data_IF_372890561816
#
_entry.id   IF_372890561816
#
_cell.length_a   1.000
_cell.length_b   1.000
_cell.length_c   1.000
_cell.angle_alpha   90.00
_cell.angle_beta   90.00
_cell.angle_gamma   90.00
#
_symmetry.space_group_name_H-M   'P 1'
#
loop_
_entity.id
_entity.type
_entity.pdbx_description
1 polymer ?
#
# COMPACT_ATOMS: atom_id res chain seq x y z
N UNK A 1 9.84 -14.11 -58.19
CA UNK A 1 8.48 -14.85 -57.70
C UNK A 1 9.12 -14.86 -56.19
N UNK A 2 10.04 -14.88 -55.66
CA UNK A 2 10.30 -14.38 -54.23
C UNK A 2 9.67 -12.67 -54.01
N UNK A 3 10.01 -11.78 -54.41
CA UNK A 3 10.11 -10.24 -53.89
C UNK A 3 8.20 -10.58 -54.38
N UNK A 4 7.64 -10.84 -55.15
CA UNK A 4 6.13 -10.47 -55.51
C UNK A 4 5.58 -11.60 -54.23
N UNK A 5 5.84 -12.65 -53.82
CA UNK A 5 4.92 -13.09 -52.88
C UNK A 5 5.70 -12.19 -51.08
N UNK A 6 6.25 -11.47 -51.32
CA UNK A 6 7.02 -10.74 -50.01
C UNK A 6 6.20 -9.69 -50.53
N UNK A 7 5.88 -8.89 -51.36
CA UNK A 7 5.23 -7.64 -51.87
C UNK A 7 3.50 -7.88 -51.12
N UNK A 8 2.91 -9.11 -51.94
CA UNK A 8 1.72 -9.62 -51.51
C UNK A 8 1.55 -9.79 -50.06
N UNK A 9 2.22 -10.49 -49.33
CA UNK A 9 2.37 -10.84 -47.50
C UNK A 9 2.24 -9.46 -47.33
N UNK A 10 3.28 -8.32 -47.33
CA UNK A 10 3.31 -6.99 -47.03
C UNK A 10 2.01 -6.92 -46.81
N UNK A 11 1.81 -6.47 -48.45
CA UNK A 11 0.59 -5.58 -49.06
C UNK A 11 -1.05 -6.05 -47.84
N UNK A 12 -1.14 -7.53 -47.91
CA UNK A 12 -2.18 -7.52 -47.24
C UNK A 12 -2.14 -7.98 -45.91
N UNK A 13 -0.89 -7.73 -45.30
CA UNK A 13 -0.75 -8.08 -43.74
C UNK A 13 -0.49 -9.09 -42.95
N UNK A 14 -0.23 -9.77 -43.83
CA UNK A 14 0.66 -11.65 -43.47
C UNK A 14 1.79 -11.32 -42.98
N UNK A 15 2.39 -12.39 -43.31
CA UNK A 15 3.73 -13.37 -42.80
C UNK A 15 4.39 -14.17 -44.41
N UNK A 16 5.66 -14.20 -44.07
CA UNK A 16 5.70 -15.33 -45.01
C UNK A 16 7.26 -15.49 -44.73
N UNK A 17 7.73 -17.10 -44.84
CA UNK A 17 8.80 -17.24 -44.93
C UNK A 17 9.45 -17.81 -46.36
N UNK A 18 10.34 -17.09 -46.40
CA UNK A 18 11.14 -16.78 -48.00
C UNK A 18 11.71 -18.64 -48.06
N UNK A 19 11.53 -19.74 -47.20
CA UNK A 19 12.46 -21.13 -47.18
C UNK A 19 11.01 -21.85 -47.99
N UNK A 20 9.72 -21.24 -47.57
CA UNK A 20 8.58 -22.24 -47.86
C UNK A 20 8.57 -22.21 -50.07
N UNK A 21 9.10 -20.99 -49.98
CA UNK A 21 9.55 -20.63 -51.48
C UNK A 21 10.44 -20.71 -52.23
N UNK A 22 11.90 -20.73 -51.84
CA UNK A 22 12.94 -21.22 -52.23
C UNK A 22 13.32 -22.53 -52.15
N UNK A 23 14.02 -22.61 -53.38
CA UNK A 23 14.81 -23.90 -53.64
C UNK A 23 14.85 -24.48 -51.77
N UNK A 24 15.17 -26.12 -51.80
CA UNK A 24 15.31 -26.81 -50.41
C UNK A 24 17.13 -26.54 -49.74
N UNK A 25 17.74 -26.19 -51.09
CA UNK A 25 19.41 -26.82 -50.95
C UNK A 25 19.81 -24.96 -50.43
N UNK A 26 18.68 -23.87 -50.42
CA UNK A 26 19.20 -22.55 -49.57
C UNK A 26 19.00 -22.57 -48.73
N UNK A 27 19.93 -22.08 -47.57
CA UNK A 27 19.86 -22.55 -46.29
C UNK A 27 19.33 -20.73 -45.71
N UNK A 28 19.14 -20.41 -44.42
CA UNK A 28 18.67 -19.21 -44.05
C UNK A 28 19.36 -18.22 -44.24
N UNK A 29 20.92 -18.22 -43.92
CA UNK A 29 21.73 -17.00 -44.12
C UNK A 29 21.85 -16.69 -45.90
N UNK A 30 21.55 -17.40 -46.57
CA UNK A 30 21.15 -17.56 -47.66
C UNK A 30 20.04 -16.78 -48.44
N UNK A 31 18.96 -17.09 -47.73
CA UNK A 31 17.42 -16.78 -47.70
C UNK A 31 17.84 -14.99 -47.32
N UNK A 32 18.37 -15.32 -46.01
CA UNK A 32 18.37 -13.46 -46.01
C UNK A 32 18.89 -12.34 -47.18
N UNK A 33 20.29 -13.11 -47.34
CA UNK A 33 21.22 -12.30 -48.72
C UNK A 33 19.94 -12.32 -49.96
N UNK A 34 19.24 -13.34 -50.27
CA UNK A 34 18.25 -13.00 -51.42
C UNK A 34 17.33 -12.15 -51.09
N UNK A 35 16.63 -11.96 -50.23
CA UNK A 35 15.75 -11.18 -49.56
C UNK A 35 16.11 -9.61 -49.32
N UNK A 36 17.43 -9.64 -48.76
CA UNK A 36 18.03 -8.36 -49.15
C UNK A 36 18.02 -7.59 -50.56
N UNK A 37 18.04 -8.21 -50.99
CA UNK A 37 18.04 -7.92 -52.77
C UNK A 37 16.48 -7.64 -53.36
N UNK A 38 15.37 -8.22 -52.63
CA UNK A 38 14.28 -7.78 -53.04
C UNK A 38 13.71 -6.43 -52.92
N UNK A 39 13.01 -5.97 -54.16
CA UNK A 39 12.85 -4.46 -53.62
C UNK A 39 11.54 -3.92 -53.07
N UNK A 40 10.47 -5.08 -52.86
CA UNK A 40 9.30 -5.35 -52.31
C UNK A 40 9.74 -5.29 -50.65
N UNK A 41 10.72 -5.95 -50.33
CA UNK A 41 11.16 -6.14 -48.86
C UNK A 41 12.06 -4.82 -48.51
N UNK A 42 12.76 -4.30 -49.23
CA UNK A 42 13.63 -3.11 -48.83
C UNK A 42 12.74 -1.94 -48.78
N UNK A 43 11.94 -1.59 -49.73
CA UNK A 43 10.70 -0.70 -49.51
C UNK A 43 10.07 -0.93 -48.03
N UNK A 44 9.55 -1.76 -48.04
CA UNK A 44 8.91 -2.22 -46.92
C UNK A 44 9.72 -1.99 -45.33
N UNK A 45 10.85 -2.41 -45.23
CA UNK A 45 11.92 -2.04 -44.14
C UNK A 45 12.22 -1.24 -43.92
N UNK A 46 12.92 -0.32 -44.89
CA UNK A 46 13.05 1.10 -44.77
C UNK A 46 12.11 2.19 -44.52
N UNK A 47 10.67 1.66 -44.62
CA UNK A 47 9.42 2.17 -44.40
C UNK A 47 9.06 1.86 -42.88
N UNK A 48 9.46 1.10 -41.94
CA UNK A 48 9.26 0.42 -41.24
C UNK A 48 7.28 -0.59 -41.29
N UNK A 49 7.62 -0.87 -42.73
CA UNK A 49 6.22 -1.29 -42.37
C UNK A 49 6.78 -3.53 -42.52
N UNK A 50 7.85 -3.75 -42.62
CA UNK A 50 7.70 -5.35 -42.54
C UNK A 50 9.10 -5.48 -41.45
N UNK A 51 9.28 -6.32 -40.62
CA UNK A 51 10.35 -7.13 -39.97
C UNK A 51 10.67 -8.25 -40.89
N UNK A 52 12.22 -8.67 -40.59
CA UNK A 52 12.36 -9.85 -41.06
C UNK A 52 12.90 -9.87 -39.24
N UNK A 53 12.46 -11.89 -38.85
CA UNK A 53 12.66 -12.74 -37.71
C UNK A 53 13.56 -14.10 -38.77
N UNK A 54 14.70 -14.25 -37.96
CA UNK A 54 15.14 -16.09 -37.89
C UNK A 54 15.75 -15.71 -39.39
N UNK A 55 16.05 -14.85 -40.27
CA UNK A 55 16.93 -14.79 -41.40
C UNK A 55 15.95 -14.85 -42.58
N UNK A 56 14.97 -15.68 -42.09
CA UNK A 56 13.98 -16.09 -43.31
C UNK A 56 12.63 -15.76 -43.71
N UNK A 57 11.97 -15.32 -42.32
CA UNK A 57 10.35 -14.83 -41.69
C UNK A 57 10.14 -13.76 -42.09
N UNK A 58 9.21 -13.03 -42.97
CA UNK A 58 9.27 -11.78 -43.20
C UNK A 58 7.70 -11.23 -42.45
N UNK A 59 7.67 -10.73 -41.44
CA UNK A 59 6.56 -9.95 -40.94
C UNK A 59 6.27 -8.75 -41.56
N UNK A 60 4.88 -8.65 -41.68
CA UNK A 60 3.99 -7.06 -42.00
C UNK A 60 4.33 -6.44 -40.67
N UNK A 61 4.13 -4.91 -40.71
CA UNK A 61 3.99 -4.44 -39.68
C UNK A 61 2.11 -4.45 -38.78
N UNK A 62 1.59 -4.61 -40.30
CA UNK A 62 0.21 -4.90 -39.43
C UNK A 62 -0.23 -6.21 -39.10
N UNK A 63 0.19 -7.50 -39.29
CA UNK A 63 0.74 -8.79 -38.58
C UNK A 63 1.05 -8.28 -37.44
N UNK A 64 2.22 -8.11 -37.28
CA UNK A 64 2.89 -8.05 -36.01
C UNK A 64 2.05 -6.86 -34.68
N UNK A 65 1.40 -5.54 -35.23
CA UNK A 65 0.37 -4.50 -34.61
C UNK A 65 -0.93 -6.16 -34.27
N UNK A 66 -1.67 -6.29 -35.35
CA UNK A 66 -2.55 -7.61 -34.62
C UNK A 66 -2.14 -8.30 -34.03
N UNK A 67 -0.60 -9.39 -33.81
CA UNK A 67 -0.76 -9.99 -32.22
C UNK A 67 -0.87 -8.78 -31.36
N UNK A 68 0.17 -7.96 -31.45
CA UNK A 68 0.70 -6.94 -30.37
C UNK A 68 -1.59 -6.41 -29.72
N UNK A 69 -2.31 -6.03 -30.22
CA UNK A 69 -3.52 -5.69 -30.29
C UNK A 69 -4.59 -6.68 -29.38
N UNK A 70 -4.20 -7.92 -29.34
CA UNK A 70 -5.05 -9.53 -28.59
C UNK A 70 -3.90 -9.35 -27.78
N UNK A 71 -2.87 -9.35 -27.49
CA UNK A 71 -2.14 -9.75 -26.56
C UNK A 71 -1.91 -8.29 -25.14
N UNK A 72 -2.26 -7.19 -25.74
CA UNK A 72 -2.63 -6.20 -25.27
C UNK A 72 -3.80 -6.13 -24.41
N UNK A 73 -5.04 -6.88 -25.08
CA UNK A 73 -6.33 -6.89 -24.49
C UNK A 73 -6.30 -7.65 -23.24
N UNK A 74 -5.33 -8.56 -23.62
CA UNK A 74 -5.67 -9.95 -22.53
C UNK A 74 -4.48 -9.60 -21.55
N UNK A 75 -3.51 -8.30 -21.51
CA UNK A 75 -2.57 -7.76 -20.70
C UNK A 75 -2.61 -8.36 -19.33
N UNK A 76 -4.16 -8.08 -18.84
CA UNK A 76 -4.30 -8.09 -17.68
C UNK A 76 -4.51 -9.85 -16.90
N UNK A 77 -4.66 -10.65 -17.82
CA UNK A 77 -4.43 -12.15 -17.48
C UNK A 77 -3.27 -12.62 -17.85
N UNK A 78 -2.62 -12.13 -17.96
CA UNK A 78 -1.22 -12.41 -17.87
C UNK A 78 -0.67 -13.23 -16.31
N UNK A 79 -1.09 -12.56 -15.05
CA UNK A 79 -0.83 -12.75 -14.13
C UNK A 79 0.10 -12.24 -13.30
N UNK A 80 0.68 -11.14 -14.10
CA UNK A 80 1.47 -10.28 -13.26
C UNK A 80 1.33 -10.00 -11.96
N UNK A 81 2.09 -10.86 -11.25
CA UNK A 81 1.57 -9.94 -9.76
C UNK A 81 2.18 -9.10 -9.42
N UNK A 82 1.06 -7.86 -9.23
CA UNK A 82 1.67 -6.41 -8.74
C UNK A 82 2.56 -6.55 -8.18
N UNK A 83 3.64 -6.27 -8.31
CA UNK A 83 4.69 -6.42 -7.23
C UNK A 83 4.59 -5.07 -6.36
N UNK A 84 3.62 -5.12 -5.37
CA UNK A 84 3.73 -4.19 -4.43
C UNK A 84 5.05 -3.41 -4.19
N UNK A 85 5.42 -2.40 -4.17
CA UNK A 85 6.65 -1.24 -4.02
C UNK A 85 7.28 -2.54 -2.47
N UNK A 86 8.49 -2.44 -2.68
CA UNK A 86 9.71 -3.18 -1.73
C UNK A 86 9.25 -3.92 -0.74
N UNK A 87 9.38 -5.17 -1.23
CA UNK A 87 9.18 -6.27 0.15
C UNK A 87 10.01 -7.20 -0.25
N UNK A 88 11.45 -7.88 0.12
CA UNK A 88 12.34 -9.23 -0.51
C UNK A 88 11.25 -10.58 -0.60
N UNK A 89 11.51 -11.54 -1.70
CA UNK A 89 10.63 -12.71 -2.92
C UNK A 89 10.70 -13.47 -1.06
N UNK A 90 9.55 -14.12 -0.37
CA UNK A 90 9.66 -15.25 -0.09
C UNK A 90 9.66 -16.25 -0.86
N UNK A 91 10.29 -16.76 -0.95
CA UNK A 91 10.13 -18.42 -1.33
C UNK A 91 9.08 -19.10 -1.70
N UNK A 92 8.70 -19.49 -2.46
CA UNK A 92 7.16 -19.93 -2.75
C UNK A 92 7.86 -21.78 -3.39
N UNK A 93 8.44 -22.54 -1.77
CA UNK A 93 8.92 -23.81 -2.31
C UNK A 93 7.13 -24.69 -2.22
N UNK A 94 6.51 -24.71 -2.98
CA UNK A 94 5.14 -26.11 -3.14
C UNK A 94 6.24 -27.02 -2.70
N UNK A 95 5.46 -27.81 -1.90
CA UNK A 95 6.05 -29.52 -2.37
C UNK A 95 4.80 -29.63 -0.94
N UNK A 96 3.60 -30.51 -1.31
CA UNK A 96 2.77 -31.19 -0.68
C UNK A 96 3.30 -32.62 -0.39
N UNK A 97 3.41 -33.23 0.49
CA UNK A 97 2.75 -34.65 0.82
C UNK A 97 2.95 -34.97 2.80
N UNK A 98 1.86 -35.98 2.73
CA UNK A 98 1.71 -37.01 3.65
C UNK A 98 3.04 -37.48 4.86
N UNK A 99 2.31 -37.55 5.84
CA UNK A 99 2.44 -39.26 6.55
C UNK A 99 2.06 -38.61 7.95
N UNK A 100 0.99 -38.89 8.41
CA UNK A 100 0.55 -39.37 9.37
C UNK A 100 1.23 -40.51 10.67
N UNK A 101 1.10 -40.40 11.77
CA UNK A 101 1.50 -41.20 12.90
C UNK A 101 2.37 -41.32 13.90
N UNK A 102 1.79 -41.31 15.01
CA UNK A 102 2.35 -42.47 16.57
C UNK A 102 2.91 -41.44 17.46
N UNK A 103 2.65 -41.31 18.62
CA UNK A 103 2.70 -41.48 20.02
C UNK A 103 3.77 -42.38 20.51
N UNK A 104 4.44 -41.48 21.41
CA UNK A 104 4.90 -42.44 22.55
C UNK A 104 5.13 -41.15 23.66
N UNK A 105 5.20 -42.06 25.06
CA UNK A 105 5.07 -40.88 26.25
C UNK A 105 6.37 -41.16 27.28
N UNK A 106 6.59 -40.50 28.15
CA UNK A 106 7.37 -41.30 29.23
C UNK A 106 9.09 -41.05 28.79
N UNK A 107 9.97 -40.93 30.75
CA UNK A 107 9.70 -40.42 31.63
C UNK A 107 10.96 -39.72 32.50
N UNK A 108 10.67 -39.31 33.64
CA UNK A 108 11.30 -38.81 34.74
C UNK A 108 12.74 -39.14 34.92
N UNK A 109 13.76 -38.52 35.85
CA UNK A 109 14.70 -38.46 37.08
C UNK A 109 16.14 -38.81 36.75
N UNK A 110 16.57 -38.37 37.27
CA UNK A 110 16.60 -37.74 38.62
C UNK A 110 18.44 -37.48 39.14
N UNK A 111 18.65 -36.46 39.96
CA UNK A 111 20.09 -36.57 41.01
C UNK A 111 20.95 -36.22 40.72
N UNK A 112 21.86 -34.97 41.67
CA UNK A 112 23.13 -34.87 41.67
C UNK A 112 23.18 -33.42 42.58
N UNK A 113 23.17 -33.86 43.89
CA UNK A 113 23.13 -33.43 45.09
C UNK A 113 23.65 -32.96 45.71
N UNK A 114 24.03 -31.43 46.43
CA UNK A 114 24.94 -31.00 47.60
C UNK A 114 25.44 -29.72 48.35
N UNK A 115 24.29 -29.53 48.92
CA UNK A 115 24.66 -28.71 50.10
C UNK A 115 25.88 -28.17 50.15
N UNK A 116 25.84 -27.01 51.15
CA UNK A 116 25.75 -26.14 51.97
C UNK A 116 25.51 -24.62 52.62
N UNK A 117 25.13 -24.24 53.79
CA UNK A 117 24.91 -23.25 54.41
C UNK A 117 26.14 -22.41 54.76
N UNK A 118 25.94 -20.81 54.81
CA UNK A 118 26.25 -20.14 56.61
C UNK A 118 25.48 -18.49 56.22
N UNK A 119 24.98 -18.94 57.02
CA UNK A 119 24.14 -17.43 57.66
C UNK A 119 24.40 -16.78 59.22
N UNK A 120 25.14 -15.92 59.24
CA UNK A 120 25.61 -14.96 60.48
C UNK A 120 26.44 -13.92 60.23
N UNK A 121 25.47 -12.53 59.99
CA UNK A 121 25.38 -11.37 61.19
C UNK A 121 26.40 -10.31 61.18
N UNK A 122 26.40 -9.44 61.07
CA UNK A 122 26.32 -7.55 61.52
C UNK A 122 27.60 -7.39 61.69
N UNK A 123 28.25 -6.03 61.15
CA UNK A 123 28.08 -4.90 61.95
C UNK A 123 28.62 -4.19 60.81
N UNK A 124 27.66 -2.57 60.96
CA UNK A 124 28.21 -1.23 60.98
C UNK A 124 28.91 -0.78 60.35
N UNK A 125 28.55 0.28 59.23
CA UNK A 125 28.90 1.78 59.35
C UNK A 125 27.75 2.54 58.12
N UNK A 126 26.79 3.46 58.89
CA UNK A 126 26.31 4.40 58.11
C UNK A 126 26.53 5.61 56.59
N UNK A 127 25.39 6.10 56.30
CA UNK A 127 25.63 6.51 55.13
C UNK A 127 26.26 8.29 54.70
N UNK A 128 26.87 8.69 54.10
CA UNK A 128 26.66 10.04 53.65
C UNK A 128 25.72 10.63 52.63
N UNK A 129 24.63 11.24 52.75
CA UNK A 129 24.17 12.28 52.06
C UNK A 129 25.35 13.27 51.60
N UNK A 130 25.05 14.16 50.38
CA UNK A 130 25.38 15.27 49.82
C UNK A 130 23.90 15.90 49.58
N UNK A 131 23.66 16.82 50.00
CA UNK A 131 22.62 18.10 49.87
C UNK A 131 22.94 18.99 50.21
N UNK A 132 23.11 19.97 48.79
CA UNK A 132 23.09 21.33 49.60
C UNK A 132 22.88 22.62 48.06
N UNK A 133 21.79 23.30 47.91
CA UNK A 133 21.08 24.02 48.40
C UNK A 133 22.40 25.95 48.06
N UNK A 134 22.23 26.74 47.47
CA UNK A 134 21.12 27.54 47.72
C UNK A 134 20.81 28.96 46.92
N UNK A 135 19.60 29.63 46.94
CA UNK A 135 19.57 31.03 46.50
C UNK A 135 19.84 31.65 45.27
N UNK A 136 18.63 32.48 44.67
CA UNK A 136 17.43 32.84 44.59
C UNK A 136 17.18 34.29 44.74
N UNK A 137 16.27 34.68 43.75
CA UNK A 137 16.32 36.37 43.36
C UNK A 137 14.45 36.65 42.67
N UNK A 138 13.78 37.37 43.55
CA UNK A 138 12.17 37.91 43.21
C UNK A 138 12.47 39.02 43.04
N UNK A 139 10.67 39.55 42.54
CA UNK A 139 10.05 40.61 42.18
C UNK A 139 9.81 40.89 40.42
N UNK A 140 8.50 41.45 40.30
CA UNK A 140 7.25 41.87 40.77
C UNK A 140 6.81 42.57 39.58
N UNK A 141 5.20 42.51 39.47
CA UNK A 141 4.48 43.57 38.75
C UNK A 141 3.01 43.09 38.57
N UNK A 142 2.21 43.27 39.33
CA UNK A 142 0.51 43.27 38.34
C UNK A 142 -0.23 44.46 37.68
N UNK A 143 -1.30 43.66 37.13
CA UNK A 143 -2.56 45.33 36.95
C UNK A 143 -3.25 44.36 35.74
N UNK A 144 -4.60 44.21 36.46
CA UNK A 144 -5.45 43.74 35.51
C UNK A 144 -6.52 44.90 34.98
N UNK A 145 -6.88 45.48 33.96
CA UNK A 145 -8.49 45.43 33.56
C UNK A 145 -9.06 45.86 31.97
N UNK A 146 -9.80 45.22 31.44
CA UNK A 146 -11.30 45.17 31.01
C UNK A 146 -11.26 46.79 29.59
N UNK A 147 -12.22 46.31 28.92
CA UNK A 147 -13.26 46.78 27.97
C UNK A 147 -13.04 47.16 26.58
N UNK A 148 -13.22 46.89 25.50
CA UNK A 148 -14.60 46.99 24.35
C UNK A 148 -14.44 48.04 23.35
N UNK A 149 -15.10 46.97 22.61
CA UNK A 149 -15.05 47.49 21.19
C UNK A 149 -14.56 47.86 19.90
N UNK A 150 -15.06 47.11 18.80
CA UNK A 150 -14.90 47.47 17.18
C UNK A 150 -14.02 47.37 16.19
N UNK A 151 -14.36 46.65 15.46
CA UNK A 151 -13.84 46.86 13.90
C UNK A 151 -13.06 47.56 13.36
N UNK A 152 -12.03 47.20 12.43
CA UNK A 152 -12.10 47.14 10.75
C UNK A 152 -10.86 46.97 10.04
N UNK A 153 -10.58 46.20 9.21
CA UNK A 153 -8.84 45.75 8.67
C UNK A 153 -8.21 46.60 7.53
N UNK A 154 -7.38 46.97 7.87
CA UNK A 154 -6.27 47.60 6.92
C UNK A 154 -5.64 46.70 5.93
N UNK A 155 -5.54 46.60 4.54
CA UNK A 155 -4.80 46.43 3.65
C UNK A 155 -3.27 46.26 4.31
N UNK A 156 -2.16 45.23 3.21
CA UNK A 156 -1.41 45.43 2.09
C UNK A 156 -0.07 45.87 2.09
N UNK A 157 0.49 44.77 1.99
CA UNK A 157 1.70 45.41 0.66
C UNK A 157 2.26 44.40 0.00
N UNK A 158 2.30 43.62 -1.22
CA UNK A 158 2.93 43.05 -2.06
C UNK A 158 4.28 43.56 -2.73
N UNK A 159 5.33 43.06 -2.22
CA UNK A 159 5.83 43.64 -3.37
C UNK A 159 7.14 42.41 -4.32
N UNK A 160 7.30 43.10 -5.67
CA UNK A 160 7.80 41.85 -6.65
C UNK A 160 8.77 42.91 -7.15
N UNK A 161 10.27 42.22 -7.21
CA UNK A 161 11.20 42.41 -8.09
C UNK A 161 11.93 41.50 -8.24
N UNK A 162 12.12 40.37 -9.72
CA UNK A 162 12.89 41.00 -10.42
C UNK A 162 14.32 41.54 -10.78
N UNK A 163 15.13 40.76 -11.17
CA UNK A 163 15.92 40.45 -12.14
C UNK A 163 17.55 41.84 -12.33
N UNK A 164 18.50 40.81 -12.06
CA UNK A 164 19.09 40.93 -13.80
C UNK A 164 21.10 40.46 -12.78
N UNK A 165 21.25 39.71 -14.27
CA UNK A 165 22.71 39.22 -14.01
C UNK A 165 23.45 40.28 -14.44
N UNK A 166 24.70 40.08 -14.46
CA UNK A 166 25.84 40.30 -14.48
C UNK A 166 27.06 39.28 -14.05
N UNK A 167 27.92 38.96 -14.92
CA UNK A 167 28.79 37.84 -14.38
C UNK A 167 30.68 38.72 -14.13
N UNK A 168 31.22 37.44 -13.86
CA UNK A 168 32.99 37.18 -13.94
C UNK A 168 33.84 37.65 -12.71
N UNK A 169 33.95 36.47 -12.33
CA UNK A 169 35.59 36.31 -11.98
C UNK A 169 36.07 35.46 -10.89
N UNK A 170 36.63 34.43 -11.42
CA UNK A 170 38.02 33.57 -10.82
C UNK A 170 37.71 33.20 -9.14
N UNK A 171 38.12 31.44 -8.57
CA UNK A 171 38.48 31.47 -8.57
C UNK A 171 38.81 29.46 -8.60
N UNK A 172 39.47 28.44 -8.82
CA UNK A 172 39.32 26.79 -8.82
C UNK A 172 39.88 26.48 -7.37
N UNK A 173 38.44 25.41 -6.80
CA UNK A 173 39.00 24.21 -6.49
C UNK A 173 38.52 22.80 -6.49
N UNK A 174 39.24 21.98 -7.34
CA UNK A 174 38.46 20.89 -8.06
C UNK A 174 37.75 20.13 -6.75
N UNK A 175 36.70 19.09 -7.29
CA UNK A 175 35.72 18.23 -6.77
C UNK A 175 34.98 17.62 -7.51
N UNK A 176 35.09 16.33 -7.56
CA UNK A 176 34.68 15.39 -8.58
C UNK A 176 33.08 15.73 -8.94
N UNK A 177 33.13 15.87 -10.73
CA UNK A 177 31.30 15.92 -11.14
C UNK A 177 31.40 13.76 -11.05
N UNK A 178 30.06 13.82 -9.80
CA UNK A 178 29.22 12.36 -10.21
C UNK A 178 28.86 12.82 -11.35
N UNK A 179 28.52 12.70 -12.53
CA UNK A 179 27.92 12.00 -13.66
C UNK A 179 26.33 11.42 -13.14
N UNK A 180 25.54 12.28 -13.72
CA UNK A 180 24.27 11.50 -13.07
C UNK A 180 24.10 10.12 -13.20
N UNK A 181 23.79 9.15 -12.10
CA UNK A 181 23.66 7.67 -12.55
C UNK A 181 21.96 7.53 -12.86
N UNK A 182 22.33 7.32 -14.42
CA UNK A 182 20.96 6.19 -14.49
C UNK A 182 20.65 5.62 -13.75
N UNK A 183 19.01 5.85 -13.41
CA UNK A 183 18.21 4.72 -12.67
C UNK A 183 18.47 3.89 -13.05
N UNK A 184 19.60 2.65 -12.24
CA UNK A 184 19.64 1.12 -13.55
C UNK A 184 17.99 0.77 -13.09
N UNK A 185 17.96 0.47 -14.16
CA UNK A 185 16.72 -0.33 -14.51
C UNK A 185 16.79 -2.22 -14.26
N UNK A 186 16.49 -2.23 -12.94
CA UNK A 186 16.57 -3.46 -12.54
C UNK A 186 14.68 -3.66 -12.36
N UNK A 187 13.84 -3.87 -13.30
CA UNK A 187 12.53 -4.33 -13.66
C UNK A 187 12.78 -5.27 -15.00
N UNK A 188 13.56 -6.37 -15.19
CA UNK A 188 13.82 -6.88 -16.54
C UNK A 188 12.98 -7.66 -16.64
N UNK A 189 11.86 -8.56 -15.89
CA UNK A 189 11.02 -9.34 -16.42
C UNK A 189 9.55 -9.57 -16.17
N UNK A 190 8.69 -8.23 -15.88
CA UNK A 190 7.56 -7.93 -16.12
C UNK A 190 6.54 -8.79 -16.94
N UNK A 191 7.58 -9.07 -18.28
CA UNK A 191 6.78 -10.31 -19.07
C UNK A 191 7.75 -11.42 -20.18
N UNK A 192 8.43 -12.07 -18.78
CA UNK A 192 9.32 -13.37 -19.79
C UNK A 192 8.78 -14.12 -21.42
N UNK A 193 10.06 -13.40 -21.90
CA UNK A 193 10.17 -14.27 -23.65
C UNK A 193 9.16 -15.50 -23.54
N UNK A 194 9.47 -16.79 -22.86
CA UNK A 194 8.52 -17.66 -22.87
C UNK A 194 6.86 -17.44 -22.98
N UNK A 195 6.47 -16.34 -21.75
CA UNK A 195 5.14 -16.01 -21.38
C UNK A 195 4.34 -15.21 -23.28
N UNK A 196 5.55 -14.88 -23.64
CA UNK A 196 4.93 -14.03 -24.49
C UNK A 196 4.99 -15.39 -25.86
N UNK A 197 5.78 -15.93 -26.13
CA UNK A 197 5.48 -17.15 -26.82
C UNK A 197 4.61 -17.85 -26.75
N UNK A 198 4.19 -18.16 -26.07
CA UNK A 198 2.78 -18.77 -25.22
C UNK A 198 1.69 -18.71 -25.96
N UNK A 199 1.91 -17.02 -25.45
CA UNK A 199 0.63 -16.23 -25.59
C UNK A 199 0.18 -15.68 -27.21
N UNK A 200 1.40 -15.49 -28.00
CA UNK A 200 1.85 -15.06 -29.54
C UNK A 200 0.93 -16.66 -29.83
N UNK A 201 1.48 -18.11 -29.58
CA UNK A 201 1.26 -19.05 -30.05
C UNK A 201 -0.44 -19.08 -30.40
N UNK A 202 -0.92 -18.70 -28.94
CA UNK A 202 -2.00 -18.78 -28.91
C UNK A 202 -3.24 -18.00 -29.84
N UNK A 203 -2.56 -16.71 -30.01
CA UNK A 203 -3.37 -15.72 -30.83
C UNK A 203 -2.82 -15.89 -32.26
N UNK A 204 -1.66 -16.40 -32.57
CA UNK A 204 -1.59 -16.74 -33.85
C UNK A 204 -1.17 -18.45 -34.15
N UNK A 205 -1.84 -19.07 -34.23
CA UNK A 205 -1.72 -21.07 -34.58
C UNK A 205 -0.92 -20.95 -35.88
N UNK A 206 -1.08 -20.20 -36.71
CA UNK A 206 -0.51 -20.37 -37.46
C UNK A 206 1.18 -20.79 -37.92
N UNK A 207 1.82 -19.83 -36.82
CA UNK A 207 2.99 -19.93 -36.15
C UNK A 207 3.70 -20.69 -35.89
N UNK A 208 3.10 -21.78 -35.35
CA UNK A 208 3.31 -23.17 -34.72
C UNK A 208 4.55 -24.12 -35.53
N UNK A 209 4.14 -24.33 -36.80
CA UNK A 209 5.60 -24.43 -37.68
C UNK A 209 7.16 -23.77 -37.60
N UNK A 210 6.80 -22.30 -36.89
CA UNK A 210 8.36 -21.83 -36.63
C UNK A 210 8.48 -22.09 -35.16
N UNK A 211 7.89 -22.62 -34.69
CA UNK A 211 8.25 -22.76 -33.21
C UNK A 211 8.89 -23.89 -32.59
N UNK A 212 8.83 -24.50 -33.36
CA UNK A 212 9.60 -26.29 -32.91
C UNK A 212 11.22 -26.25 -33.06
N UNK A 213 11.84 -24.95 -33.29
CA UNK A 213 13.34 -25.00 -32.88
C UNK A 213 13.90 -24.38 -31.78
N UNK A 214 14.82 -25.24 -31.03
CA UNK A 214 15.20 -24.85 -29.55
C UNK A 214 16.54 -23.24 -29.96
N UNK A 215 16.31 -23.39 -30.69
CA UNK A 215 17.50 -21.84 -31.22
C UNK A 215 16.73 -20.34 -30.80
N UNK A 216 18.04 -20.04 -30.39
CA UNK A 216 17.81 -18.73 -29.86
C UNK A 216 17.49 -17.60 -30.42
N UNK A 217 17.48 -18.18 -31.78
CA UNK A 217 17.09 -17.22 -32.95
C UNK A 217 16.37 -17.70 -33.80
N UNK A 218 15.22 -18.28 -33.36
CA UNK A 218 13.93 -18.91 -33.86
C UNK A 218 12.85 -17.30 -34.25
N UNK A 219 12.39 -17.41 -35.33
CA UNK A 219 11.46 -16.47 -35.65
C UNK A 219 10.43 -16.02 -34.79
N UNK A 220 9.58 -17.45 -33.45
CA UNK A 220 8.97 -16.69 -32.17
C UNK A 220 9.61 -15.91 -31.39
N UNK A 221 11.10 -16.91 -30.93
CA UNK A 221 11.58 -16.26 -29.96
C UNK A 221 11.90 -14.43 -30.02
N UNK A 222 12.42 -14.45 -31.56
CA UNK A 222 12.70 -12.85 -31.77
C UNK A 222 11.34 -11.94 -32.02
N UNK A 223 9.95 -12.47 -32.47
CA UNK A 223 9.03 -11.94 -32.37
C UNK A 223 8.93 -11.31 -30.87
N UNK A 224 8.46 -12.82 -29.89
CA UNK A 224 8.55 -12.25 -28.97
C UNK A 224 9.15 -11.05 -28.52
N UNK A 225 10.55 -11.19 -28.17
CA UNK A 225 11.30 -10.08 -28.21
C UNK A 225 11.22 -8.95 -28.71
N UNK A 226 10.65 -8.45 -30.00
CA UNK A 226 10.46 -7.49 -30.58
C UNK A 226 8.56 -6.96 -29.96
N UNK A 227 7.90 -7.57 -29.68
CA UNK A 227 6.80 -7.00 -28.87
C UNK A 227 6.91 -6.43 -27.61
N UNK A 228 7.78 -6.93 -26.49
CA UNK A 228 7.91 -6.97 -25.33
C UNK A 228 7.78 -5.49 -24.95
N UNK A 229 8.84 -4.67 -25.73
CA UNK A 229 8.73 -3.56 -25.28
C UNK A 229 7.68 -2.72 -24.95
N UNK A 230 6.37 -3.06 -26.55
CA UNK A 230 5.41 -2.24 -26.60
C UNK A 230 4.19 -2.55 -25.83
N UNK A 231 4.02 -3.94 -25.19
CA UNK A 231 3.39 -4.68 -24.13
C UNK A 231 4.33 -4.26 -22.98
N UNK A 232 5.44 -3.69 -22.40
CA UNK A 232 5.72 -3.24 -21.67
C UNK A 232 4.94 -1.96 -21.72
N UNK A 233 5.09 -0.83 -22.55
CA UNK A 233 4.79 0.46 -22.49
C UNK A 233 3.38 0.42 -22.51
N UNK A 234 2.31 -0.40 -23.34
CA UNK A 234 1.45 -0.28 -23.27
C UNK A 234 0.69 -0.74 -21.53
N UNK A 235 1.39 -1.95 -20.95
CA UNK A 235 0.92 -1.94 -19.44
C UNK A 235 1.04 -0.75 -18.51
N UNK A 236 2.19 -0.39 -19.07
CA UNK A 236 2.91 0.94 -17.99
C UNK A 236 1.81 2.13 -18.20
N UNK A 237 1.42 2.37 -19.50
CA UNK A 237 0.48 3.09 -19.53
C UNK A 237 -1.11 3.37 -19.34
N UNK A 238 -1.73 2.21 -19.36
CA UNK A 238 -2.68 1.41 -18.87
C UNK A 238 -2.84 1.60 -16.89
N UNK A 239 -1.75 1.29 -16.89
CA UNK A 239 -1.46 1.12 -14.92
C UNK A 239 -1.38 2.91 -14.63
N UNK A 240 -0.95 3.80 -14.98
CA UNK A 240 -1.11 5.07 -15.07
C UNK A 240 -2.06 5.91 -15.27
N UNK A 241 -2.80 5.03 -16.37
CA UNK A 241 -4.29 5.73 -16.64
C UNK A 241 -5.17 5.34 -15.75
N UNK A 242 -5.17 3.88 -14.91
CA UNK A 242 -5.97 3.91 -13.75
C UNK A 242 -5.42 4.39 -12.59
N UNK A 243 -4.09 4.84 -12.16
CA UNK A 243 -4.09 5.27 -11.08
C UNK A 243 -4.12 6.58 -10.87
N UNK A 244 -3.97 7.25 -12.36
CA UNK A 244 -4.37 8.78 -12.32
C UNK A 244 -5.72 8.36 -11.75
N UNK A 245 -6.56 7.97 -12.56
CA UNK A 245 -8.54 7.97 -12.59
C UNK A 245 -8.70 7.57 -10.92
N UNK A 246 -7.99 6.79 -10.23
CA UNK A 246 -8.05 6.21 -8.97
C UNK A 246 -7.41 7.15 -7.78
N UNK A 247 -6.62 8.33 -8.56
CA UNK A 247 -6.08 9.38 -7.34
C UNK A 247 -7.33 10.08 -6.65
N UNK A 248 -8.23 10.55 -7.85
CA UNK A 248 -9.16 11.49 -6.74
C UNK A 248 -10.06 10.17 -5.47
N UNK A 249 -10.73 8.96 -6.22
CA UNK A 249 -11.16 8.25 -5.22
C UNK A 249 -10.57 7.66 -4.28
N UNK A 250 -9.11 7.52 -3.95
CA UNK A 250 -8.39 7.29 -3.05
C UNK A 250 -8.02 8.19 -2.06
N UNK A 251 -8.29 9.80 -2.73
CA UNK A 251 -8.02 10.98 -1.65
C UNK A 251 -9.93 10.98 -0.93
N UNK A 252 -10.58 10.35 -2.15
CA UNK A 252 -12.31 10.58 -1.14
C UNK A 252 -12.17 9.64 -0.06
N UNK A 253 -11.94 8.22 -0.56
CA UNK A 253 -11.66 7.32 0.44
C UNK A 253 -11.26 7.68 2.00
N UNK A 254 -10.14 8.21 1.92
CA UNK A 254 -9.33 8.62 3.17
C UNK A 254 -9.42 10.09 4.04
N UNK A 255 -10.21 10.95 3.24
CA UNK A 255 -10.98 12.27 3.60
C UNK A 255 -12.41 11.64 4.36
N UNK A 256 -13.22 10.73 3.66
CA UNK A 256 -14.33 10.51 4.28
C UNK A 256 -14.20 9.55 5.48
N UNK A 257 -13.24 8.73 5.49
CA UNK A 257 -12.23 7.89 7.14
C UNK A 257 -11.92 9.08 7.82
N UNK A 258 -11.15 10.04 7.77
CA UNK A 258 -10.83 11.00 8.39
C UNK A 258 -12.06 11.65 9.20
N UNK A 259 -13.21 11.99 8.50
CA UNK A 259 -14.34 12.65 8.81
C UNK A 259 -15.07 11.90 10.09
N UNK A 260 -15.61 11.20 9.65
CA UNK A 260 -15.64 9.59 10.53
C UNK A 260 -15.10 9.37 11.78
N UNK A 261 -13.52 9.14 12.12
CA UNK A 261 -12.87 8.89 12.98
C UNK A 261 -12.82 9.93 13.67
N UNK A 262 -12.57 11.37 13.04
CA UNK A 262 -12.53 12.73 14.06
C UNK A 262 -13.93 12.15 15.20
N UNK A 263 -14.91 12.16 14.77
CA UNK A 263 -16.31 12.44 15.82
C UNK A 263 -16.14 10.78 16.63
N UNK A 264 -15.60 10.00 16.51
CA UNK A 264 -15.81 8.69 16.92
C UNK A 264 -14.93 8.23 17.91
N UNK A 265 -13.31 8.87 17.32
CA UNK A 265 -12.23 9.27 18.61
C UNK A 265 -12.45 9.81 19.78
N UNK A 266 -13.12 11.15 18.90
CA UNK A 266 -13.65 12.17 20.38
C UNK A 266 -14.37 11.13 21.39
N UNK A 267 -15.81 10.49 20.17
CA UNK A 267 -16.15 10.21 21.66
C UNK A 267 -15.67 9.55 22.59
N UNK A 268 -14.70 8.54 21.90
CA UNK A 268 -14.10 7.26 22.77
C UNK A 268 -13.21 7.75 24.06
N UNK A 269 -12.75 9.14 23.50
CA UNK A 269 -11.57 9.64 24.21
C UNK A 269 -12.55 10.49 25.41
N UNK A 270 -13.31 10.72 25.15
CA UNK A 270 -14.60 11.38 26.54
C UNK A 270 -15.19 10.26 27.06
N UNK A 271 -15.74 8.83 26.53
CA UNK A 271 -16.01 7.95 27.27
C UNK A 271 -15.47 7.38 28.22
N UNK A 272 -13.59 7.34 27.64
CA UNK A 272 -12.74 6.37 28.58
C UNK A 272 -12.72 7.63 29.93
N UNK A 273 -12.19 9.22 29.63
CA UNK A 273 -12.50 9.90 30.76
C UNK A 273 -13.62 9.91 31.76
N UNK A 274 -14.58 9.17 31.48
CA UNK A 274 -15.56 8.95 32.38
C UNK A 274 -15.32 7.75 33.20
N UNK A 275 -14.44 6.78 32.77
CA UNK A 275 -14.41 5.87 33.93
C UNK A 275 -13.08 6.29 34.85
N UNK A 276 -12.68 7.19 34.88
CA UNK A 276 -11.83 7.97 35.91
C UNK A 276 -12.24 7.67 37.31
N UNK A 277 -14.12 7.92 37.42
CA UNK A 277 -14.61 7.68 38.61
C UNK A 277 -14.85 6.08 38.88
N UNK A 278 -14.02 5.14 38.25
CA UNK A 278 -14.30 4.44 38.55
C UNK A 278 -12.22 3.68 39.17
N UNK A 279 -11.06 5.10 39.31
CA UNK A 279 -9.76 4.14 39.24
C UNK A 279 -9.34 3.54 40.76
N UNK A 280 -10.27 3.90 41.63
CA UNK A 280 -9.83 3.18 42.54
C UNK A 280 -10.52 1.67 42.64
N UNK A 281 -11.09 1.66 41.52
CA UNK A 281 -11.56 -0.23 41.73
C UNK A 281 -10.88 -0.70 40.22
N UNK A 282 -9.88 -1.23 40.95
CA UNK A 282 -9.32 -1.99 39.63
C UNK A 282 -10.17 -3.54 38.62
N UNK A 283 -11.10 -3.73 39.25
CA UNK A 283 -11.75 -4.85 38.83
C UNK A 283 -12.64 -4.17 38.08
N UNK A 284 -13.76 -3.11 38.26
CA UNK A 284 -14.89 -2.57 37.60
C UNK A 284 -13.63 -2.10 36.76
N UNK A 285 -12.95 -1.16 36.73
CA UNK A 285 -12.50 0.00 36.23
C UNK A 285 -11.53 -1.09 34.81
N UNK A 286 -11.18 -2.40 34.68
CA UNK A 286 -10.88 -3.54 33.57
C UNK A 286 -11.51 -3.94 32.62
N UNK A 287 -12.69 -4.12 33.47
CA UNK A 287 -14.23 -4.52 33.22
C UNK A 287 -14.44 -3.61 31.94
N UNK A 288 -14.72 -2.05 32.36
CA UNK A 288 -15.30 -1.08 31.57
C UNK A 288 -14.20 -0.24 30.48
N UNK A 289 -13.20 -0.19 30.37
CA UNK A 289 -12.40 -0.46 29.62
C UNK A 289 -11.86 -1.60 28.67
N UNK A 290 -12.26 -2.85 29.02
CA UNK A 290 -12.60 -3.97 27.65
C UNK A 290 -13.87 -3.54 27.06
N UNK A 291 -14.51 -3.05 28.05
CA UNK A 291 -15.87 -2.68 27.09
C UNK A 291 -15.99 -1.91 26.48
N UNK A 292 -15.74 -0.38 26.64
CA UNK A 292 -15.26 0.51 25.67
C UNK A 292 -14.85 0.18 24.23
N UNK A 293 -13.51 -0.75 24.40
CA UNK A 293 -12.84 -1.26 23.38
C UNK A 293 -13.60 -2.14 22.68
N UNK A 294 -14.43 -3.22 23.28
CA UNK A 294 -15.43 -3.91 22.02
C UNK A 294 -16.60 -2.94 21.71
N UNK A 295 -16.77 -2.02 22.63
CA UNK A 295 -17.88 -1.48 21.80
C UNK A 295 -17.90 -0.22 20.96
N UNK A 296 -16.92 0.61 21.06
CA UNK A 296 -16.24 1.68 20.66
C UNK A 296 -14.96 1.42 19.74
N UNK A 297 -13.95 1.03 20.06
CA UNK A 297 -12.88 0.60 20.25
C UNK A 297 -12.93 -0.11 18.06
N UNK A 298 -14.16 -1.26 18.53
CA UNK A 298 -14.06 -2.68 17.13
C UNK A 298 -14.72 -1.76 15.74
N UNK A 299 -15.69 -0.85 16.31
CA UNK A 299 -16.09 -0.07 15.01
C UNK A 299 -15.23 0.57 14.17
N UNK A 300 -14.14 1.25 15.12
CA UNK A 300 -13.47 2.08 14.91
C UNK A 300 -12.26 1.47 13.93
N UNK A 301 -11.49 -0.42 14.09
CA UNK A 301 -11.01 -0.29 13.99
C UNK A 301 -11.61 -1.23 12.29
N UNK A 302 -12.63 -2.07 12.44
CA UNK A 302 -13.10 -2.48 11.12
C UNK A 302 -13.08 -1.58 10.05
N UNK A 303 -13.37 -0.41 10.04
CA UNK A 303 -13.89 0.96 9.61
C UNK A 303 -12.52 1.22 8.86
N UNK A 304 -11.26 1.60 9.45
CA UNK A 304 -9.66 1.51 9.41
C UNK A 304 -9.67 0.39 8.12
N UNK A 305 -9.78 -0.71 9.10
CA UNK A 305 -9.02 -1.98 7.80
C UNK A 305 -9.57 -2.14 6.52
N UNK A 306 -10.88 -2.04 6.32
CA UNK A 306 -11.71 -1.45 5.31
C UNK A 306 -11.51 -0.62 4.53
N UNK A 307 -11.31 0.71 4.88
CA UNK A 307 -10.74 1.93 3.96
C UNK A 307 -9.70 1.68 3.59
N UNK A 308 -8.78 1.56 4.59
CA UNK A 308 -7.03 1.09 3.73
C UNK A 308 -7.08 -0.14 3.11
N UNK A 309 -7.73 -0.86 3.67
CA UNK A 309 -7.63 -2.11 2.30
C UNK A 309 -8.32 -1.32 0.71
N UNK A 310 -9.52 -1.15 0.84
CA UNK A 310 -9.83 -0.06 -0.44
C UNK A 310 -8.88 1.19 -1.19
N UNK A 311 -8.34 1.90 -0.33
CA UNK A 311 -7.15 2.22 -0.26
C UNK A 311 -6.28 1.64 -1.13
N UNK A 312 -5.74 0.59 -0.81
CA UNK A 312 -4.62 -0.23 -0.96
C UNK A 312 -4.79 -0.68 -2.95
N UNK A 313 -5.96 -1.70 -2.61
CA UNK A 313 -6.54 -1.88 -4.13
C UNK A 313 -6.96 -1.19 -4.86
N UNK A 314 -7.18 0.30 -5.01
CA UNK A 314 -7.48 1.18 -5.80
C UNK A 314 -5.61 1.68 -6.37
N UNK A 315 -4.98 2.12 -5.34
CA UNK A 315 -3.24 2.23 -5.09
C UNK A 315 -2.55 1.14 -6.29
N UNK A 316 -3.23 -0.23 -6.41
CA UNK A 316 -2.38 -1.08 -7.15
C UNK A 316 -3.19 -1.31 -8.23
N UNK A 317 -4.29 -0.39 -9.06
CA UNK A 317 -5.30 -0.60 -10.23
C UNK A 317 -5.93 -0.99 -10.35
N UNK A 318 -6.67 -2.21 -9.17
CA UNK A 318 -7.81 -2.97 -9.01
C UNK A 318 -9.08 -1.35 -9.39
N UNK A 319 -9.84 -2.11 -9.44
CA UNK A 319 -11.31 -1.83 -9.39
C UNK A 319 -12.51 -1.96 -8.07
N UNK A 320 -12.33 -1.12 -7.90
CA UNK A 320 -13.69 -1.62 -6.56
C UNK A 320 -14.69 -0.85 -6.53
N UNK A 321 -15.45 -2.42 -7.03
CA UNK A 321 -17.10 -1.50 -6.74
C UNK A 321 -17.74 -0.68 -5.39
N UNK A 322 -18.45 0.18 -5.71
CA UNK A 322 -19.04 0.69 -4.24
C UNK A 322 -20.16 -0.09 -3.77
N UNK A 323 -19.85 -1.24 -3.89
CA UNK A 323 -20.64 -2.10 -2.85
C UNK A 323 -21.08 -1.46 -1.60
N UNK A 324 -22.42 -1.41 -1.70
CA UNK A 324 -22.89 -0.36 -0.50
C UNK A 324 -22.20 -1.18 1.00
N UNK A 325 -21.78 -0.26 2.08
CA UNK A 325 -20.91 -0.89 3.12
C UNK A 325 -21.71 -2.00 3.59
N UNK A 326 -21.19 -2.94 3.24
CA UNK A 326 -21.69 -4.19 4.21
C UNK A 326 -21.14 -4.17 6.05
N UNK A 327 -22.35 -3.35 6.61
CA UNK A 327 -22.21 -3.01 8.13
C UNK A 327 -21.96 -4.51 8.66
N UNK A 328 -21.77 -5.24 8.11
CA UNK A 328 -21.27 -6.59 8.79
C UNK A 328 -19.87 -6.33 9.71
N UNK A 329 -19.87 -6.13 11.06
CA UNK A 329 -18.82 -6.23 11.92
C UNK A 329 -18.00 -7.36 11.50
N UNK A 330 -16.59 -7.13 11.23
CA UNK A 330 -15.82 -8.01 11.07
C UNK A 330 -15.76 -9.00 12.09
N UNK A 331 -14.88 -10.37 11.65
CA UNK A 331 -14.24 -11.54 12.76
C UNK A 331 -13.20 -10.61 12.94
N UNK A 332 -13.00 -10.89 14.30
CA UNK A 332 -11.28 -11.44 14.58
C UNK A 332 -9.73 -11.54 13.49
N UNK A 333 -10.99 -13.07 12.79
CA UNK A 333 -9.83 -13.70 11.89
C UNK A 333 -9.60 -12.67 10.49
N UNK A 334 -11.06 -12.22 10.12
CA UNK A 334 -11.28 -10.87 9.03
C UNK A 334 -10.16 -9.93 9.40
N UNK A 335 -10.29 -9.20 10.30
CA UNK A 335 -9.08 -7.87 10.61
C UNK A 335 -7.80 -8.63 10.67
N UNK A 336 -7.62 -9.97 11.21
CA UNK A 336 -6.39 -10.24 10.94
C UNK A 336 -5.74 -11.12 9.79
N UNK A 337 -6.30 -10.72 8.94
CA UNK A 337 -6.51 -11.58 7.03
C UNK A 337 -5.91 -9.58 6.44
N UNK A 338 -7.00 -9.20 7.00
CA UNK A 338 -7.03 -7.72 5.94
C UNK A 338 -5.52 -6.58 6.53
N UNK A 339 -5.45 -6.85 7.96
CA UNK A 339 -4.38 -6.23 8.80
C UNK A 339 -2.72 -6.79 7.82
N UNK A 340 -2.81 -8.30 7.75
CA UNK A 340 -1.36 -8.42 7.09
C UNK A 340 -1.42 -8.04 5.49
N UNK A 341 -2.74 -8.12 4.69
CA UNK A 341 -2.71 -7.43 3.48
C UNK A 341 -2.04 -6.65 2.97
N UNK A 342 -2.55 -5.48 4.18
CA UNK A 342 -1.72 -4.22 4.17
C UNK A 342 -0.05 -3.70 3.62
N UNK A 343 0.28 -3.11 3.03
CA UNK A 343 1.59 -2.88 2.31
C UNK A 343 2.55 -2.68 3.76
N UNK A 344 4.43 -3.24 3.80
CA UNK A 344 5.25 -2.73 4.34
C UNK A 344 5.08 -2.44 5.86
N UNK A 345 5.03 -1.28 6.47
CA UNK A 345 5.23 -1.14 7.96
C UNK A 345 3.72 -0.70 8.46
N UNK A 346 2.71 -0.62 7.53
CA UNK A 346 1.36 -0.36 7.73
C UNK A 346 0.49 -1.58 8.58
N UNK A 347 0.85 -2.74 7.84
CA UNK A 347 1.16 -3.81 7.91
C UNK A 347 0.84 -4.45 9.42
N UNK A 348 2.51 -4.14 9.92
CA UNK A 348 2.50 -4.65 11.28
C UNK A 348 1.97 -3.51 12.26
N UNK A 349 1.44 -2.13 11.92
CA UNK A 349 0.79 -1.31 12.72
C UNK A 349 -0.19 -1.14 12.90
N UNK A 350 -0.90 -1.99 11.90
CA UNK A 350 -2.77 -2.51 11.32
C UNK A 350 -2.72 -4.12 12.60
N UNK A 351 -1.52 -4.79 12.37
CA UNK A 351 -2.11 -6.20 13.10
C UNK A 351 -1.74 -5.58 14.64
N UNK A 352 -0.91 -4.91 15.24
CA UNK A 352 -0.44 -4.33 16.89
C UNK A 352 -2.04 -3.47 16.91
N UNK A 353 -2.81 -2.86 16.19
CA UNK A 353 -3.88 -2.32 16.46
C UNK A 353 -4.71 -3.37 16.73
N UNK A 354 -4.98 -4.69 15.56
CA UNK A 354 -6.00 -5.69 15.59
C UNK A 354 -5.97 -6.55 17.22
N UNK A 355 -3.95 -6.57 17.50
CA UNK A 355 -4.03 -6.95 18.96
C UNK A 355 -4.19 -6.10 20.32
N UNK A 356 -4.09 -4.80 20.25
CA UNK A 356 -4.41 -4.35 20.92
C UNK A 356 -5.50 -4.10 21.40
N UNK A 357 -6.56 -3.94 20.18
CA UNK A 357 -8.41 -4.11 20.45
C UNK A 357 -8.80 -5.12 21.37
N UNK A 358 -7.82 -6.47 21.40
CA UNK A 358 -8.39 -7.45 22.21
C UNK A 358 -7.96 -7.31 23.75
N UNK A 359 -6.90 -6.12 23.98
CA UNK A 359 -6.02 -5.79 24.97
C UNK A 359 -7.31 -5.36 26.27
N UNK A 360 -6.67 -5.18 27.28
CA UNK A 360 -7.48 -4.39 28.34
C UNK A 360 -7.18 -3.61 28.53
N UNK A 361 -6.37 -2.27 27.80
CA UNK A 361 -6.10 -0.88 28.23
C UNK A 361 -6.63 0.25 27.30
N UNK A 362 -7.52 1.11 27.46
CA UNK A 362 -7.30 1.76 26.18
C UNK A 362 -6.27 2.64 26.02
N UNK A 363 -4.90 2.78 26.34
CA UNK A 363 -4.00 4.05 25.98
C UNK A 363 -2.61 2.92 25.70
N UNK A 364 -2.57 1.85 25.42
CA UNK A 364 -2.29 0.65 24.36
C UNK A 364 -2.93 0.46 23.29
N UNK A 365 -4.05 0.61 23.20
CA UNK A 365 -5.03 0.14 21.70
C UNK A 365 -5.07 1.86 21.38
N UNK A 366 -5.10 3.02 21.83
CA UNK A 366 -4.94 4.70 21.17
C UNK A 366 -3.42 5.10 20.51
N UNK A 367 -2.24 3.96 21.35
CA UNK A 367 -0.66 4.36 20.79
C UNK A 367 -0.93 3.85 19.46
N UNK A 368 -1.40 2.55 19.63
CA UNK A 368 -0.93 1.68 18.22
C UNK A 368 -2.14 1.97 17.17
N UNK A 369 -3.21 2.64 17.71
CA UNK A 369 -4.34 3.11 16.44
C UNK A 369 -3.88 4.85 16.24
N UNK A 370 -2.55 5.12 17.23
CA UNK A 370 -2.31 6.52 16.43
C UNK A 370 -1.06 6.33 15.62
N UNK A 371 -0.80 5.47 15.58
CA UNK A 371 0.69 4.72 14.89
C UNK A 371 0.23 4.07 13.38
N UNK A 372 -0.92 3.27 13.57
CA UNK A 372 -1.68 3.03 12.39
C UNK A 372 -1.90 3.88 11.41
N UNK A 373 -2.72 5.48 12.48
CA UNK A 373 -3.19 6.12 11.53
C UNK A 373 -1.90 7.32 10.56
N UNK A 374 -1.02 7.51 11.45
CA UNK A 374 0.47 8.18 11.27
C UNK A 374 1.05 7.57 10.19
N UNK A 375 1.10 5.91 9.81
CA UNK A 375 1.41 5.62 8.68
C UNK A 375 0.39 5.61 7.62
N UNK A 376 -1.18 5.94 7.93
CA UNK A 376 -1.89 6.39 6.78
C UNK A 376 -1.85 7.39 6.55
N UNK A 377 -1.51 8.68 7.09
CA UNK A 377 -1.17 10.22 6.85
C UNK A 377 -2.81 10.47 7.69
N UNK A 378 -3.45 10.05 8.23
CA UNK A 378 -4.50 10.31 9.25
C UNK A 378 -4.08 10.89 10.44
N UNK A 379 -4.93 11.83 11.04
CA UNK A 379 -4.28 12.29 12.34
C UNK A 379 -5.74 12.18 12.86
N UNK A 380 -5.34 12.22 14.22
CA UNK A 380 -6.42 12.08 14.99
C UNK A 380 -6.52 13.51 15.96
N UNK A 381 -7.53 13.87 16.50
CA UNK A 381 -8.07 14.96 17.51
C UNK A 381 -7.84 14.60 18.79
N UNK A 382 -6.88 15.82 18.99
CA UNK A 382 -7.41 14.98 20.81
C UNK A 382 -8.49 15.53 21.62
N UNK A 383 -9.00 15.19 22.66
CA UNK A 383 -10.23 16.02 23.18
C UNK A 383 -9.52 17.06 24.53
N UNK A 384 -9.67 18.47 23.85
CA UNK A 384 -9.37 19.28 24.90
C UNK A 384 -10.39 19.81 26.28
N UNK A 385 -10.31 20.56 27.06
CA UNK A 385 -10.86 20.96 28.18
C UNK A 385 -12.17 21.88 27.50
N UNK A 386 -12.12 22.30 25.84
CA UNK A 386 -13.29 23.00 25.66
C UNK A 386 -14.16 21.80 24.51
N UNK A 387 -13.48 21.01 24.05
CA UNK A 387 -14.41 20.27 22.90
C UNK A 387 -14.84 19.13 23.99
N UNK A 388 -14.16 19.23 25.03
CA UNK A 388 -15.20 17.85 26.08
C UNK A 388 -16.14 19.07 26.98
N UNK A 389 -15.83 20.27 27.44
CA UNK A 389 -17.00 20.72 27.48
C UNK A 389 -17.98 20.95 26.63
N UNK A 390 -17.83 20.97 25.41
CA UNK A 390 -18.63 21.62 24.77
C UNK A 390 -19.34 19.91 24.20
N UNK A 391 -19.06 19.03 24.38
CA UNK A 391 -19.46 17.66 24.02
C UNK A 391 -20.40 17.62 25.12
N UNK A 392 -19.95 17.47 26.50
CA UNK A 392 -20.82 17.01 27.65
C UNK A 392 -21.83 17.93 27.68
N UNK A 393 -21.72 19.20 27.16
CA UNK A 393 -23.40 19.75 27.15
C UNK A 393 -24.05 19.74 26.16
N UNK A 394 -23.59 18.93 24.99
CA UNK A 394 -24.54 18.59 24.03
C UNK A 394 -25.25 17.49 24.67
N UNK A 395 -24.48 16.40 25.12
CA UNK A 395 -24.83 15.38 25.21
C UNK A 395 -25.95 15.25 26.51
N UNK A 396 -25.36 16.33 27.47
CA UNK A 396 -26.90 16.61 28.82
C UNK A 396 -27.61 17.26 28.15
N UNK A 397 -28.03 17.87 27.12
CA UNK A 397 -29.17 19.08 26.80
C UNK A 397 -29.95 17.50 25.82
N UNK A 398 -29.01 16.60 25.23
CA UNK A 398 -29.99 15.29 24.50
C UNK A 398 -30.41 14.28 25.64
N UNK A 399 -29.54 14.24 26.33
CA UNK A 399 -30.56 13.09 27.14
C UNK A 399 -31.56 13.52 28.19
N UNK A 400 -31.43 14.85 29.01
CA UNK A 400 -32.82 15.76 29.21
C UNK A 400 -33.29 15.68 28.17
N UNK A 401 -33.61 15.44 26.85
CA UNK A 401 -35.18 15.52 25.83
C UNK A 401 -34.88 14.17 26.29
N UNK A 402 -33.88 13.12 26.05
CA UNK A 402 -34.42 11.51 25.80
C UNK A 402 -35.10 11.35 27.05
N UNK A 403 -35.06 11.90 28.51
CA UNK A 403 -35.25 11.29 29.45
C UNK A 403 -36.96 12.15 29.81
N UNK A 404 -36.97 13.62 29.11
CA UNK A 404 -38.13 14.35 28.84
C UNK A 404 -39.42 13.51 27.80
N UNK A 405 -38.67 12.71 27.40
CA UNK A 405 -39.48 12.14 26.13
C UNK A 405 -40.11 10.64 26.39
N UNK A 406 -39.55 10.01 27.65
CA UNK A 406 -39.21 8.48 27.52
C UNK A 406 -40.38 8.12 28.65
N UNK A 407 -41.15 7.06 28.02
CA UNK A 407 -42.46 6.86 28.75
C UNK A 407 -42.46 5.14 29.65
N UNK A 408 -41.36 4.57 28.95
CA UNK A 408 -41.24 2.77 29.21
C UNK A 408 -40.22 3.01 30.88
N UNK A 409 -40.52 2.68 31.70
CA UNK A 409 -39.96 2.68 32.56
C UNK A 409 -38.28 1.87 32.94
N UNK A 410 -38.88 1.10 31.98
CA UNK A 410 -37.61 0.12 31.92
C UNK A 410 -36.42 1.18 31.30
N UNK A 411 -36.72 1.73 30.36
CA UNK A 411 -35.41 2.20 29.43
C UNK A 411 -35.17 3.86 30.35
N UNK A 412 -35.77 4.32 30.82
CA UNK A 412 -35.87 5.57 31.42
C UNK A 412 -34.73 5.03 33.00
N UNK A 413 -34.87 4.45 33.56
CA UNK A 413 -33.71 4.52 34.50
C UNK A 413 -32.37 4.11 34.15
N UNK A 414 -31.63 3.80 33.38
CA UNK A 414 -30.26 3.76 32.73
C UNK A 414 -30.61 5.48 31.98
N UNK A 415 -31.03 5.90 31.69
CA UNK A 415 -30.78 7.62 30.69
C UNK A 415 -31.19 8.42 32.16
N UNK A 416 -31.83 8.17 33.26
CA UNK A 416 -31.50 9.04 34.36
C UNK A 416 -30.01 9.00 35.21
N UNK A 417 -29.71 7.54 35.43
CA UNK A 417 -28.78 7.48 35.82
C UNK A 417 -27.30 7.74 35.31
N UNK A 418 -27.38 7.85 34.24
CA UNK A 418 -26.50 8.34 32.81
C UNK A 418 -26.30 9.94 33.06
N UNK A 419 -27.70 10.69 33.30
CA UNK A 419 -27.81 12.00 33.94
C UNK A 419 -27.28 12.52 34.94
N UNK A 420 -27.23 11.32 36.04
CA UNK A 420 -26.74 11.88 37.78
C UNK A 420 -25.35 12.11 37.32
N UNK A 421 -24.67 10.51 36.35
CA UNK A 421 -23.32 10.85 36.26
C UNK A 421 -22.61 12.17 35.47
N UNK A 422 -23.39 13.04 34.47
CA UNK A 422 -23.13 13.97 33.97
C UNK A 422 -23.01 14.59 34.35
N UNK A 423 -23.17 15.25 35.89
CA UNK A 423 -23.76 16.93 36.45
C UNK A 423 -22.74 17.27 36.93
#
# INVERSE_FOLDING_TARGET
>A
MLDAAVGDAIENGQWIDSLSILPSYISGPDATKILSLCPSFQKAAKSSKAVLFGGSCVFSNVFIKGIFDQLEKEIDSFGIKHSAGQGTPVNMNSSSEHRAGSVQYSDTKDFGDNDASSTGASSDRGPKKKRGKATGSAKGGAVEKDDDEEIIPVKGKKAHRKNKDIGSSGDAKRGGKKAPEKPKEENTNIFPDELIEQKVLAVAPELEELGGSDDLNGPIKLLSSHLRPMLIDAWKKKRNTMLSENAERRRSVLDNLQKQLDEAVLDMQLYEKALDVFEDDPATSGILHKHLLRTMGTPIVDKILSSLDRDNKLKNGMEYEDSEEQHAQLSTTDRTFLAKDLPGQLSSKAQALVEALEGKWFDSFMDALRDTAEESGLLFKKLDKRLERSMLHSYRKDLIAQVSSETDPVSFLPKVVALLFLQ
#
